data_IF_275280832388
#
_entry.id   IF_275280832388
#
_cell.length_a   1.000
_cell.length_b   1.000
_cell.length_c   1.000
_cell.angle_alpha   90.00
_cell.angle_beta   90.00
_cell.angle_gamma   90.00
#
_symmetry.space_group_name_H-M   'P 1'
#
loop_
_entity.id
_entity.type
_entity.pdbx_description
1 polymer ?
#
# COMPACT_ATOMS: atom_id res chain seq x y z
N UNK A 1 30.71 39.90 -0.90
CA UNK A 1 30.26 40.59 0.39
C UNK A 1 28.48 40.28 0.06
N UNK A 2 27.93 39.82 1.36
CA UNK A 2 26.28 39.21 1.72
C UNK A 2 25.71 40.58 1.56
N UNK A 3 24.01 40.03 0.32
CA UNK A 3 23.56 41.49 0.67
C UNK A 3 22.48 41.49 1.67
N UNK A 4 22.16 43.32 1.95
CA UNK A 4 21.57 43.21 2.94
C UNK A 4 20.03 42.20 3.03
N UNK A 5 19.63 41.64 1.70
CA UNK A 5 18.63 40.86 1.45
C UNK A 5 18.71 39.60 2.02
N UNK A 6 20.06 38.68 2.31
CA UNK A 6 20.13 37.66 2.62
C UNK A 6 20.66 37.86 4.61
N UNK A 7 21.20 38.75 4.44
CA UNK A 7 21.59 38.81 6.15
C UNK A 7 19.90 39.16 7.09
N UNK A 8 19.00 39.77 6.31
CA UNK A 8 17.56 39.64 6.71
C UNK A 8 16.85 38.62 6.76
N UNK A 9 17.19 37.48 5.70
CA UNK A 9 16.46 36.15 5.24
C UNK A 9 16.73 35.39 6.42
N UNK A 10 18.45 35.47 6.51
CA UNK A 10 18.98 34.61 7.69
C UNK A 10 18.39 34.75 9.12
N UNK A 11 17.93 36.21 9.80
CA UNK A 11 17.45 36.62 10.54
C UNK A 11 16.04 36.19 10.65
N UNK A 12 15.62 36.01 9.84
CA UNK A 12 13.86 35.63 9.37
C UNK A 12 14.22 34.15 9.79
N UNK A 13 14.81 33.19 9.49
CA UNK A 13 14.55 31.87 9.16
C UNK A 13 15.36 31.64 10.66
N UNK A 14 16.30 32.34 11.32
CA UNK A 14 17.10 32.07 12.85
C UNK A 14 15.12 32.62 13.85
N UNK A 15 14.51 33.64 13.65
CA UNK A 15 13.61 33.55 14.10
C UNK A 15 12.64 32.76 13.82
N UNK A 16 12.30 32.26 13.09
CA UNK A 16 10.79 31.18 12.55
C UNK A 16 11.23 29.77 13.36
N UNK A 17 12.97 29.17 13.57
CA UNK A 17 13.56 28.39 14.29
C UNK A 17 13.53 28.32 15.11
N UNK A 18 13.77 29.38 15.85
CA UNK A 18 13.33 30.28 17.90
C UNK A 18 12.42 29.77 18.19
N UNK A 19 11.04 30.17 17.28
CA UNK A 19 9.81 30.55 17.43
C UNK A 19 8.85 29.12 17.37
N UNK A 20 9.21 27.96 16.25
CA UNK A 20 8.29 26.48 15.66
C UNK A 20 9.55 25.82 15.95
N UNK A 21 10.77 26.09 16.39
CA UNK A 21 11.86 24.66 16.45
C UNK A 21 12.88 24.23 15.76
N UNK A 22 13.59 23.72 15.46
CA UNK A 22 14.83 23.41 14.75
C UNK A 22 14.22 22.62 13.61
N UNK A 23 14.12 22.88 12.10
CA UNK A 23 14.09 22.23 11.32
C UNK A 23 12.38 22.63 10.75
N UNK A 24 11.59 23.36 10.92
CA UNK A 24 10.40 24.38 10.52
C UNK A 24 10.92 25.01 9.68
N UNK A 25 11.95 25.74 9.20
CA UNK A 25 11.88 26.46 7.61
C UNK A 25 13.20 25.95 7.22
N UNK A 26 13.39 25.31 5.89
CA UNK A 26 14.66 24.81 5.43
C UNK A 26 15.25 24.61 4.46
N UNK A 27 16.40 24.54 3.67
CA UNK A 27 16.29 24.74 1.80
C UNK A 27 15.91 23.89 1.44
N UNK A 28 15.05 23.07 0.26
CA UNK A 28 14.51 21.95 -0.60
C UNK A 28 15.66 21.12 -0.52
N UNK A 29 16.91 21.47 -1.30
CA UNK A 29 17.88 20.87 -1.02
C UNK A 29 18.50 20.37 -0.16
N UNK A 30 18.07 20.86 1.56
CA UNK A 30 18.54 20.04 2.59
C UNK A 30 17.71 19.08 2.97
N UNK A 31 16.29 19.21 3.09
CA UNK A 31 15.68 18.44 3.06
C UNK A 31 15.16 17.16 2.46
N UNK A 32 15.68 17.16 0.83
CA UNK A 32 15.85 16.19 -0.14
C UNK A 32 16.22 15.09 0.47
N UNK A 33 17.59 15.61 0.59
CA UNK A 33 18.21 14.05 2.00
C UNK A 33 17.66 13.50 2.92
N UNK A 34 16.86 14.35 3.60
CA UNK A 34 16.31 13.69 4.97
C UNK A 34 15.14 13.17 4.64
N UNK A 35 14.62 13.96 3.18
CA UNK A 35 12.92 13.18 2.85
C UNK A 35 13.11 11.91 1.61
N UNK A 36 14.57 11.21 1.58
CA UNK A 36 14.67 9.86 1.49
C UNK A 36 13.53 9.10 1.72
N UNK A 37 12.10 8.95 0.97
CA UNK A 37 10.82 8.17 1.15
C UNK A 37 11.01 6.69 1.95
N UNK A 38 11.36 6.28 3.21
CA UNK A 38 11.55 5.14 3.31
C UNK A 38 10.33 4.29 3.47
N UNK A 39 10.44 2.88 2.86
CA UNK A 39 9.23 2.21 2.65
C UNK A 39 9.18 0.95 2.97
N UNK A 40 7.98 0.39 3.24
CA UNK A 40 7.69 -0.83 4.00
C UNK A 40 7.38 -1.66 2.57
N UNK A 41 8.27 -2.76 2.66
CA UNK A 41 7.98 -3.64 1.05
C UNK A 41 6.62 -4.23 1.28
N UNK A 42 5.82 -4.32 0.00
CA UNK A 42 4.76 -4.87 0.01
C UNK A 42 4.49 -6.07 0.12
N UNK A 43 5.15 -7.05 -0.24
CA UNK A 43 5.59 -8.72 -0.38
C UNK A 43 5.23 -9.25 -1.80
N UNK A 44 5.26 -8.15 -2.71
CA UNK A 44 5.59 -8.28 -4.12
C UNK A 44 6.53 -7.55 -4.74
N UNK A 45 7.31 -7.85 -5.08
CA UNK A 45 8.07 -7.35 -5.83
C UNK A 45 8.03 -5.82 -6.66
N UNK A 46 7.38 -7.25 -7.49
CA UNK A 46 6.81 -6.19 -9.01
C UNK A 46 5.69 -4.94 -8.50
N UNK A 47 4.95 -5.05 -7.55
CA UNK A 47 4.18 -3.73 -7.10
C UNK A 47 5.34 -2.62 -6.30
N UNK A 48 6.44 -3.20 -5.46
CA UNK A 48 7.28 -2.46 -4.74
C UNK A 48 8.31 -1.47 -5.89
N UNK A 49 8.26 -2.46 -7.08
CA UNK A 49 9.17 -1.49 -8.47
C UNK A 49 8.13 -0.67 -8.85
N UNK A 50 6.26 -1.64 -9.02
CA UNK A 50 5.82 0.12 -9.82
C UNK A 50 5.34 1.22 -8.70
N UNK A 51 5.74 0.71 -7.28
CA UNK A 51 5.31 2.15 -6.61
C UNK A 51 7.04 3.26 -6.77
N UNK A 52 7.91 2.53 -7.25
CA UNK A 52 8.87 3.66 -7.51
C UNK A 52 10.09 3.72 -6.36
N UNK A 53 9.34 3.44 -4.95
CA UNK A 53 9.70 3.71 -3.67
C UNK A 53 10.63 2.90 -3.10
N UNK A 54 9.55 1.70 -4.18
CA UNK A 54 10.39 0.31 -3.03
C UNK A 54 9.24 -0.16 -1.95
N UNK A 55 8.42 0.08 -2.06
CA UNK A 55 6.89 -0.23 -0.95
C UNK A 55 6.25 1.04 -0.88
N UNK A 56 5.31 0.70 0.35
CA UNK A 56 4.17 1.53 1.27
C UNK A 56 5.64 2.84 1.56
N UNK A 57 4.93 4.20 1.37
CA UNK A 57 5.63 4.91 1.97
C UNK A 57 5.38 5.30 3.55
N UNK A 58 6.72 5.37 4.85
CA UNK A 58 6.74 5.28 5.73
C UNK A 58 6.01 6.86 6.02
N UNK A 59 5.22 7.10 7.43
CA UNK A 59 5.05 8.66 7.41
C UNK A 59 4.09 8.83 6.17
N UNK A 60 3.10 8.32 5.76
CA UNK A 60 2.05 8.79 4.70
C UNK A 60 1.23 7.93 4.84
N UNK A 61 0.24 8.30 4.29
CA UNK A 61 -1.42 7.51 3.93
C UNK A 61 -1.55 6.99 2.72
N UNK A 62 -1.77 5.72 2.48
CA UNK A 62 -1.96 4.94 1.56
C UNK A 62 -3.76 4.70 1.98
N UNK A 63 -4.39 4.58 0.37
CA UNK A 63 -5.53 3.63 0.16
C UNK A 63 -5.32 2.34 -0.73
N UNK A 64 -5.62 1.65 -0.40
CA UNK A 64 -5.82 0.24 -0.63
C UNK A 64 -7.31 0.15 -1.33
N UNK A 65 -8.05 0.52 -2.43
CA UNK A 65 -9.28 0.19 -2.67
C UNK A 65 -9.88 -0.82 -3.69
N UNK A 66 -10.70 -1.20 -4.19
CA UNK A 66 -11.11 -2.17 -5.42
C UNK A 66 -12.57 -3.20 -4.72
N UNK A 67 -12.89 -4.01 -5.82
CA UNK A 67 -13.70 -4.83 -5.85
C UNK A 67 -13.44 -6.15 -4.65
N UNK A 68 -14.97 -6.54 -4.33
CA UNK A 68 -14.81 -7.65 -3.50
C UNK A 68 -13.58 -8.92 -3.95
N UNK A 69 -13.21 -9.42 -3.17
CA UNK A 69 -12.36 -10.62 -3.25
C UNK A 69 -11.30 -10.12 -4.21
N UNK A 70 -10.79 -8.96 -4.33
CA UNK A 70 -9.71 -8.46 -4.96
C UNK A 70 -8.39 -8.46 -3.75
N UNK A 71 -8.44 -8.80 -3.18
CA UNK A 71 -7.33 -9.27 -2.21
C UNK A 71 -6.65 -7.82 -1.34
N UNK A 72 -7.19 -6.81 -0.70
CA UNK A 72 -7.06 -5.74 -0.51
C UNK A 72 -6.37 -6.04 0.86
N UNK A 73 -7.04 -6.60 1.94
CA UNK A 73 -6.52 -7.39 3.11
C UNK A 73 -5.94 -8.45 3.03
N UNK A 74 -5.19 -9.09 2.36
CA UNK A 74 -4.44 -10.01 1.88
C UNK A 74 -3.20 -9.36 1.89
N UNK A 75 -2.88 -7.97 0.92
CA UNK A 75 -1.95 -7.06 0.36
C UNK A 75 -1.49 -6.74 1.91
N UNK A 76 -2.40 -6.12 2.74
CA UNK A 76 -2.13 -5.22 3.97
C UNK A 76 -1.36 -6.37 4.90
N UNK A 77 -1.94 -7.55 5.22
CA UNK A 77 -1.12 -8.19 5.96
C UNK A 77 -0.26 -8.77 5.13
N UNK A 78 0.56 -8.90 4.05
CA UNK A 78 1.51 -8.93 3.65
C UNK A 78 2.50 -7.58 3.95
N UNK A 79 1.80 -6.16 3.75
CA UNK A 79 2.41 -5.16 4.24
C UNK A 79 3.04 -5.21 6.18
N UNK A 80 1.95 -6.17 6.77
CA UNK A 80 2.35 -5.62 7.76
C UNK A 80 3.34 -7.21 8.26
N UNK A 81 3.45 -8.07 7.47
CA UNK A 81 4.36 -9.47 7.79
C UNK A 81 6.03 -8.67 7.34
N UNK A 82 5.66 -7.57 6.62
CA UNK A 82 7.34 -6.98 5.88
C UNK A 82 7.99 -6.44 6.73
N UNK A 83 6.84 -5.65 7.23
CA UNK A 83 6.71 -4.48 8.92
C UNK A 83 7.54 -5.19 9.99
N UNK A 84 6.93 -6.37 10.41
CA UNK A 84 7.30 -7.10 11.27
C UNK A 84 8.96 -7.98 10.93
N UNK A 85 8.82 -8.86 9.89
CA UNK A 85 9.81 -8.87 9.29
C UNK A 85 11.60 -8.07 9.37
N UNK A 86 11.40 -6.99 9.42
CA UNK A 86 12.18 -5.80 9.68
C UNK A 86 12.53 -5.08 10.94
N UNK A 87 11.02 -6.10 11.88
CA UNK A 87 11.50 -5.48 13.75
C UNK A 87 10.62 -4.17 13.54
N UNK A 88 9.87 -4.13 13.12
CA UNK A 88 8.94 -3.17 13.23
C UNK A 88 7.50 -3.27 13.74
N UNK A 89 6.63 -2.40 14.45
CA UNK A 89 5.27 -2.81 15.40
C UNK A 89 4.38 -2.54 14.28
N UNK A 90 3.32 -3.69 13.89
CA UNK A 90 2.13 -3.15 13.45
C UNK A 90 1.01 -3.46 14.43
N UNK A 91 -0.14 -2.47 14.01
CA UNK A 91 -1.72 -2.07 14.52
C UNK A 91 -2.54 -2.70 13.26
N UNK A 92 -3.34 -3.54 13.67
CA UNK A 92 -4.76 -3.51 13.05
C UNK A 92 -5.88 -3.15 13.36
N UNK A 93 -6.48 -1.95 13.00
CA UNK A 93 -8.18 -1.62 13.34
C UNK A 93 -8.76 -2.32 12.16
N UNK A 94 -9.51 -3.21 13.14
CA UNK A 94 -10.56 -4.09 12.24
C UNK A 94 -12.23 -4.03 12.68
N UNK A 95 -12.47 -2.84 12.10
CA UNK A 95 -14.15 -2.47 12.24
C UNK A 95 -14.96 -3.36 11.19
N UNK A 96 -14.81 -4.22 10.20
CA UNK A 96 -15.26 -5.02 9.75
C UNK A 96 -15.36 -6.54 10.76
N UNK A 97 -14.78 -6.54 11.76
CA UNK A 97 -14.65 -7.99 12.47
C UNK A 97 -14.52 -9.08 11.58
N UNK A 98 -13.54 -9.06 10.82
CA UNK A 98 -13.58 -10.29 9.63
C UNK A 98 -11.87 -10.78 9.27
N UNK A 99 -10.96 -10.37 10.21
CA UNK A 99 -9.73 -10.70 10.97
C UNK A 99 -9.62 -12.00 10.73
N UNK A 100 -9.28 -13.22 9.98
CA UNK A 100 -8.41 -14.26 10.69
C UNK A 100 -7.71 -14.81 10.75
N UNK A 101 -6.88 -15.15 12.13
CA UNK A 101 -5.45 -14.72 12.76
C UNK A 101 -4.78 -16.42 11.54
N UNK A 102 -5.56 -17.36 11.38
CA UNK A 102 -4.98 -18.62 10.75
C UNK A 102 -4.49 -17.96 9.80
N UNK A 103 -5.54 -17.52 8.44
CA UNK A 103 -5.18 -17.33 7.12
C UNK A 103 -3.80 -15.87 7.12
N UNK A 104 -3.82 -14.83 8.31
CA UNK A 104 -3.01 -13.97 8.31
C UNK A 104 -1.50 -14.74 8.52
N UNK A 105 -1.34 -15.73 9.55
CA UNK A 105 -0.21 -16.23 10.29
C UNK A 105 0.65 -17.16 8.85
N UNK A 106 -0.56 -17.40 7.97
CA UNK A 106 0.02 -17.89 6.48
C UNK A 106 0.33 -16.62 5.58
N UNK A 107 -0.34 -15.17 5.93
CA UNK A 107 0.63 -14.85 4.83
C UNK A 107 2.12 -14.31 5.27
N UNK A 108 2.39 -15.02 6.78
CA UNK A 108 3.65 -14.67 7.42
C UNK A 108 3.71 -13.30 8.65
N UNK A 109 2.05 -12.66 8.91
CA UNK A 109 2.18 -12.24 10.00
C UNK A 109 2.38 -12.49 11.25
N UNK A 110 3.27 -12.14 12.13
CA UNK A 110 3.34 -12.84 13.58
C UNK A 110 2.29 -12.37 14.46
N UNK A 111 1.26 -13.27 14.69
CA UNK A 111 0.13 -12.52 15.25
C UNK A 111 0.17 -12.27 16.29
N UNK A 112 1.24 -13.92 17.27
CA UNK A 112 0.91 -12.57 19.16
C UNK A 112 2.13 -11.69 18.94
N UNK A 113 2.33 -10.91 17.91
CA UNK A 113 3.09 -9.46 17.62
C UNK A 113 2.18 -8.48 17.46
N UNK A 114 0.90 -9.00 16.97
CA UNK A 114 0.03 -7.75 16.25
C UNK A 114 -0.82 -7.51 16.99
N UNK A 115 -0.52 -5.83 16.79
CA UNK A 115 -1.58 -4.88 17.93
C UNK A 115 -2.99 -5.13 17.15
N UNK A 116 -4.32 -5.31 17.78
CA UNK A 116 -5.65 -5.46 17.38
C UNK A 116 -6.30 -4.71 18.10
N UNK A 117 -7.53 -4.05 17.36
CA UNK A 117 -8.20 -3.13 17.98
C UNK A 117 -9.64 -3.69 16.79
N UNK A 118 -10.84 -4.00 18.08
CA UNK A 118 -11.89 -4.17 16.95
C UNK A 118 -13.15 -2.86 17.65
N UNK A 119 -12.80 -1.78 17.02
CA UNK A 119 -13.86 -1.00 17.69
C UNK A 119 -15.20 -0.68 17.30
N UNK A 120 -16.60 -0.04 18.39
CA UNK A 120 -17.76 0.02 18.01
C UNK A 120 -18.11 1.34 16.87
N UNK A 121 -16.81 2.43 16.88
CA UNK A 121 -17.80 3.04 16.06
C UNK A 121 -16.68 3.77 15.22
N UNK A 122 -16.88 4.14 13.87
CA UNK A 122 -15.77 5.33 13.23
C UNK A 122 -14.91 6.05 13.86
N UNK A 123 -15.48 7.11 14.87
CA UNK A 123 -15.16 7.93 16.08
C UNK A 123 -13.66 7.27 17.08
N UNK A 124 -14.02 6.07 17.34
CA UNK A 124 -13.35 5.50 18.40
C UNK A 124 -12.52 4.34 17.41
N UNK A 125 -12.64 4.20 16.06
CA UNK A 125 -11.38 3.45 15.39
C UNK A 125 -9.97 4.35 14.56
N UNK A 126 -10.77 6.19 14.48
CA UNK A 126 -9.85 6.89 14.02
C UNK A 126 -9.42 7.83 15.61
N UNK A 127 -9.63 7.40 16.43
CA UNK A 127 -8.86 8.03 18.01
C UNK A 127 -8.28 7.08 18.15
N UNK A 128 -8.25 5.75 18.22
CA UNK A 128 -7.06 4.55 18.53
C UNK A 128 -5.97 4.71 17.74
N UNK A 129 -6.54 4.92 16.36
CA UNK A 129 -5.41 5.23 15.53
C UNK A 129 -4.45 6.64 15.68
N UNK A 130 -5.26 7.56 15.91
CA UNK A 130 -4.71 8.57 16.49
C UNK A 130 -3.42 8.41 17.59
N UNK A 131 -4.02 8.24 18.63
CA UNK A 131 -3.29 7.71 19.67
C UNK A 131 -1.97 6.34 19.12
N UNK A 132 -2.29 5.86 18.44
CA UNK A 132 -0.85 4.81 18.03
C UNK A 132 0.64 5.46 16.80
N UNK A 133 -0.44 5.90 16.07
CA UNK A 133 0.25 7.40 15.60
C UNK A 133 1.02 8.43 16.19
N UNK A 134 0.65 8.95 17.37
CA UNK A 134 1.10 10.05 18.06
C UNK A 134 2.21 9.28 19.12
N UNK A 135 1.86 7.69 19.56
CA UNK A 135 3.24 7.47 20.29
C UNK A 135 4.57 7.18 20.06
N UNK A 136 4.50 6.90 18.55
CA UNK A 136 5.51 6.96 17.43
C UNK A 136 6.04 5.62 17.51
N UNK A 137 5.28 4.79 18.14
CA UNK A 137 6.13 2.78 18.72
C UNK A 137 5.03 2.32 17.16
N UNK A 138 4.30 2.30 16.47
CA UNK A 138 4.27 1.45 15.87
C UNK A 138 4.32 2.43 14.15
N UNK A 139 5.05 1.51 13.18
CA UNK A 139 5.73 1.55 12.16
C UNK A 139 4.56 1.30 11.02
N UNK A 140 3.37 0.84 11.05
CA UNK A 140 2.49 0.52 10.36
C UNK A 140 0.63 -0.03 10.86
N UNK A 141 0.13 0.72 10.79
CA UNK A 141 -1.38 0.95 10.67
C UNK A 141 -2.59 0.60 10.07
N UNK A 142 -2.70 -0.63 9.78
CA UNK A 142 -4.48 -0.91 8.73
C UNK A 142 -5.65 -0.65 9.52
N UNK A 143 -6.10 -0.09 8.57
CA UNK A 143 -7.82 0.36 9.10
C UNK A 143 -8.63 0.15 7.98
N UNK A 144 -9.25 -1.36 8.32
CA UNK A 144 -10.26 -2.07 7.67
C UNK A 144 -11.32 -2.09 8.02
N UNK A 145 -12.72 -1.62 7.30
CA UNK A 145 -12.51 -0.47 6.52
C UNK A 145 -12.88 0.04 6.59
N UNK A 146 -12.26 1.41 5.18
CA UNK A 146 -13.48 2.99 5.66
C UNK A 146 -14.83 3.06 5.27
N UNK A 147 -15.58 2.01 4.69
CA UNK A 147 -16.99 1.49 4.31
C UNK A 147 -17.94 1.15 5.73
N UNK A 148 -16.71 0.14 6.98
CA UNK A 148 -17.03 0.50 7.80
C UNK A 148 -16.80 1.23 8.82
N UNK A 149 -16.43 2.77 8.74
CA UNK A 149 -16.50 3.54 10.37
C UNK A 149 -17.44 4.41 9.80
N UNK A 150 -18.57 3.67 10.53
CA UNK A 150 -19.99 4.13 10.59
C UNK A 150 -19.79 5.49 11.73
N UNK A 151 -20.38 6.22 12.01
CA UNK A 151 -20.25 7.45 12.77
C UNK A 151 -21.30 6.89 13.91
N UNK A 152 -21.36 6.87 15.13
CA UNK A 152 -21.95 6.77 16.29
C UNK A 152 -22.93 7.03 16.43
N UNK A 153 -23.55 8.69 15.59
CA UNK A 153 -24.79 9.06 15.63
C UNK A 153 -25.80 8.13 14.71
N UNK A 154 -25.39 7.64 13.61
CA UNK A 154 -25.71 6.75 12.55
C UNK A 154 -25.76 5.44 13.06
N UNK A 155 -24.88 4.97 13.89
CA UNK A 155 -25.17 3.40 14.70
C UNK A 155 -26.40 3.71 16.30
N UNK A 156 -26.64 4.61 16.44
CA UNK A 156 -27.85 4.93 17.48
C UNK A 156 -28.80 5.10 17.17
N UNK A 157 -28.85 5.91 15.77
CA UNK A 157 -30.34 6.71 15.50
C UNK A 157 -30.88 5.12 14.38
N UNK A 158 -32.21 5.75 14.04
CA UNK A 158 -32.90 4.10 13.78
C UNK A 158 -32.91 4.11 11.96
N UNK A 159 -33.16 2.61 11.69
CA UNK A 159 -33.31 2.21 10.31
C UNK A 159 -34.47 3.36 9.13
N UNK A 160 -33.63 3.95 8.38
CA UNK A 160 -34.39 5.14 7.58
C UNK A 160 -33.89 6.38 8.02
N UNK A 161 -33.41 6.56 9.19
CA UNK A 161 -33.05 7.87 9.43
C UNK A 161 -31.82 8.44 8.32
N UNK A 162 -32.11 9.83 7.76
CA UNK A 162 -31.10 10.51 7.19
C UNK A 162 -29.79 11.47 7.60
N UNK A 163 -29.04 10.41 7.13
CA UNK A 163 -27.80 11.61 7.99
C UNK A 163 -26.40 11.57 6.82
N UNK A 164 -26.89 12.64 5.80
CA UNK A 164 -26.66 13.16 5.00
C UNK A 164 -24.89 13.81 5.13
N UNK A 165 -24.24 12.62 4.51
CA UNK A 165 -22.87 13.44 4.49
C UNK A 165 -21.77 12.80 6.20
N UNK A 166 -22.24 12.43 6.91
CA UNK A 166 -21.49 12.01 8.01
C UNK A 166 -20.52 11.47 8.41
N UNK A 167 -20.26 10.32 7.81
CA UNK A 167 -18.49 9.66 7.42
C UNK A 167 -18.05 10.53 6.82
N UNK A 168 -17.99 11.43 5.60
CA UNK A 168 -17.14 12.16 4.72
C UNK A 168 -17.19 13.31 5.60
N UNK A 169 -18.02 14.01 6.58
CA UNK A 169 -17.38 15.10 7.59
C UNK A 169 -16.36 14.68 8.80
N UNK A 170 -16.17 13.28 9.26
CA UNK A 170 -15.52 12.08 9.99
C UNK A 170 -14.36 12.18 9.70
N UNK A 171 -14.54 11.68 8.29
CA UNK A 171 -13.36 11.63 7.52
C UNK A 171 -12.29 12.87 7.51
N UNK A 172 -12.54 13.80 7.40
CA UNK A 172 -12.27 14.88 6.49
C UNK A 172 -11.38 15.87 7.69
N UNK A 173 -12.26 15.56 9.23
CA UNK A 173 -11.81 16.04 10.47
C UNK A 173 -11.11 15.09 10.80
N UNK A 174 -10.48 13.64 10.86
CA UNK A 174 -9.78 12.54 11.18
C UNK A 174 -8.32 12.96 10.95
N UNK A 175 -8.60 12.87 9.15
CA UNK A 175 -7.31 13.00 8.47
C UNK A 175 -6.46 14.50 8.63
N UNK A 176 -7.17 15.54 8.46
CA UNK A 176 -6.74 16.74 9.40
C UNK A 176 -5.97 16.49 10.27
N UNK A 177 -6.46 16.42 11.52
CA UNK A 177 -5.53 15.60 12.69
C UNK A 177 -4.37 14.64 12.27
N UNK A 178 -4.68 13.83 11.98
CA UNK A 178 -4.15 12.33 11.37
C UNK A 178 -2.51 12.93 10.64
N UNK A 179 -2.99 13.50 9.31
CA UNK A 179 -1.88 14.09 8.68
C UNK A 179 -0.29 14.39 9.09
N UNK A 180 -0.53 15.72 10.07
CA UNK A 180 0.48 15.76 10.66
C UNK A 180 1.38 14.90 11.39
N UNK A 181 0.44 14.49 12.23
CA UNK A 181 0.75 13.42 13.38
C UNK A 181 1.73 12.24 12.34
N UNK A 182 1.59 11.70 11.57
CA UNK A 182 1.71 10.75 10.76
C UNK A 182 3.22 10.94 9.41
N UNK A 183 3.08 11.92 9.09
CA UNK A 183 4.54 12.61 9.21
C UNK A 183 5.65 12.99 9.74
N UNK A 184 5.40 13.17 11.50
CA UNK A 184 6.55 13.41 12.49
C UNK A 184 6.95 11.99 12.43
N UNK A 185 5.91 10.82 12.99
CA UNK A 185 5.74 9.24 13.53
C UNK A 185 6.58 8.42 12.61
N UNK A 186 6.65 8.60 11.37
CA UNK A 186 6.78 7.67 10.54
C UNK A 186 6.19 6.47 9.90
N UNK A 187 5.19 6.83 10.80
CA UNK A 187 3.81 5.48 10.72
C UNK A 187 3.27 5.32 9.54
N UNK A 188 3.51 4.61 8.51
CA UNK A 188 2.88 4.23 7.22
C UNK A 188 1.09 3.78 7.65
N UNK A 189 0.23 4.62 7.46
CA UNK A 189 -1.11 4.42 7.41
C UNK A 189 -1.84 4.15 6.49
N UNK A 190 -2.49 3.14 6.44
CA UNK A 190 -3.05 2.08 5.36
C UNK A 190 -5.10 2.54 5.47
N UNK A 191 -5.55 2.76 4.74
CA UNK A 191 -6.94 2.26 4.86
C UNK A 191 -7.50 1.08 3.73
N UNK A 192 -8.23 0.44 3.90
CA UNK A 192 -8.66 -0.40 3.09
C UNK A 192 -10.17 -0.03 2.52
N UNK A 193 -10.61 0.09 1.20
CA UNK A 193 -11.78 0.80 0.93
C UNK A 193 -12.28 -0.21 -0.08
N UNK A 194 -13.63 0.23 -0.11
CA UNK A 194 -14.22 -0.47 -1.24
C UNK A 194 -14.75 0.07 -2.75
N UNK A 195 -15.26 -0.45 -3.34
CA UNK A 195 -15.99 0.53 -4.56
C UNK A 195 -17.52 -0.11 -4.21
N UNK A 196 -18.14 1.48 -4.74
CA UNK A 196 -19.66 1.62 -4.79
C UNK A 196 -19.52 2.27 -6.28
N UNK A 197 -21.14 2.13 -6.58
CA UNK A 197 -21.32 2.69 -7.28
C UNK A 197 -22.25 4.02 -7.81
N UNK A 198 -21.99 5.18 -8.16
CA UNK A 198 -23.00 6.64 -8.13
C UNK A 198 -23.89 6.07 -9.13
N UNK A 199 -25.22 6.02 -8.34
CA UNK A 199 -26.35 6.16 -8.94
C UNK A 199 -26.60 7.20 -9.89
N UNK A 200 -27.12 7.52 -11.31
CA UNK A 200 -27.53 8.48 -11.85
C UNK A 200 -26.31 8.90 -13.36
N UNK A 201 -25.56 8.03 -13.06
CA UNK A 201 -24.20 8.56 -14.26
C UNK A 201 -24.24 7.21 -15.13
N UNK A 202 -24.35 8.18 -16.13
CA UNK A 202 -24.86 7.62 -17.47
C UNK A 202 -23.53 7.59 -18.53
N UNK A 203 -22.59 8.29 -18.26
CA UNK A 203 -21.54 8.58 -19.28
C UNK A 203 -20.36 8.56 -18.12
N UNK A 204 -19.26 7.76 -18.52
CA UNK A 204 -18.14 7.93 -17.78
C UNK A 204 -17.91 6.47 -16.22
N UNK A 205 -16.69 7.12 -15.57
CA UNK A 205 -16.83 5.78 -14.58
C UNK A 205 -17.66 5.76 -13.80
N UNK A 206 -18.88 5.07 -13.21
CA UNK A 206 -19.65 5.21 -12.21
C UNK A 206 -18.83 5.09 -10.91
N UNK A 207 -17.63 4.48 -10.48
CA UNK A 207 -17.51 3.73 -9.46
C UNK A 207 -16.68 4.42 -8.37
N UNK A 208 -17.16 4.97 -7.33
CA UNK A 208 -16.75 5.36 -6.15
C UNK A 208 -16.36 5.26 -5.03
N UNK A 209 -15.28 5.60 -4.34
CA UNK A 209 -15.19 5.19 -2.92
C UNK A 209 -15.58 5.74 -1.81
N UNK A 210 -16.36 4.96 -0.58
CA UNK A 210 -17.17 5.77 0.67
C UNK A 210 -15.67 6.71 1.43
N UNK A 211 -16.22 7.46 2.42
CA UNK A 211 -15.51 7.97 3.34
C UNK A 211 -15.31 9.41 2.65
N UNK A 212 -16.17 9.62 1.68
CA UNK A 212 -15.95 10.98 0.95
C UNK A 212 -14.61 11.15 -0.10
N UNK A 213 -14.63 12.45 -0.27
CA UNK A 213 -13.28 13.41 -1.26
C UNK A 213 -11.94 12.87 -0.60
N UNK A 214 -12.14 13.25 0.90
CA UNK A 214 -10.68 13.90 1.57
C UNK A 214 -9.86 13.06 1.91
N UNK A 215 -10.09 11.50 1.81
CA UNK A 215 -9.16 10.00 1.71
C UNK A 215 -8.05 10.35 0.64
N UNK A 216 -9.21 10.55 -0.88
CA UNK A 216 -8.54 10.35 -2.18
C UNK A 216 -7.61 11.83 -2.15
N UNK A 217 -7.71 13.07 -1.41
CA UNK A 217 -6.34 14.15 -1.09
C UNK A 217 -5.15 13.57 -0.25
N UNK A 218 -5.69 13.43 0.95
CA UNK A 218 -4.31 13.06 2.16
C UNK A 218 -3.47 11.63 1.46
N UNK A 219 -4.44 10.73 0.85
CA UNK A 219 -3.35 9.63 0.37
C UNK A 219 -2.39 9.82 -0.57
N UNK A 220 -0.96 9.72 0.07
CA UNK A 220 -0.01 9.94 -1.12
C UNK A 220 0.46 8.46 -1.76
N UNK A 221 -0.27 7.59 -2.01
CA UNK A 221 -0.73 6.37 -3.10
C UNK A 221 -1.52 6.19 -2.94
N UNK A 222 -2.56 5.72 -3.59
CA UNK A 222 -3.80 5.19 -3.80
C UNK A 222 -3.64 3.98 -5.15
N UNK A 223 -3.92 2.51 -4.57
CA UNK A 223 -3.94 1.38 -5.19
C UNK A 223 -5.41 0.78 -5.57
N UNK A 224 -5.75 0.66 -6.86
CA UNK A 224 -6.31 -0.36 -7.57
C UNK A 224 -6.49 -1.72 -7.65
N UNK A 225 -7.09 -2.38 -6.87
CA UNK A 225 -6.77 -3.89 -7.25
C UNK A 225 -7.73 -4.96 -7.57
N UNK A 226 -7.33 -5.39 -9.18
CA UNK A 226 -8.56 -6.27 -9.53
C UNK A 226 -8.35 -7.23 -9.93
N UNK A 227 -8.78 -8.44 -9.68
CA UNK A 227 -8.68 -9.63 -10.27
C UNK A 227 -8.80 -10.14 -11.52
N UNK A 228 -7.62 -10.74 -11.93
CA UNK A 228 -7.75 -10.37 -13.52
C UNK A 228 -7.83 -12.13 -14.04
N UNK A 229 -7.63 -12.59 -13.40
CA UNK A 229 -7.97 -14.26 -13.74
C UNK A 229 -7.89 -15.32 -12.45
N UNK A 230 -8.64 -16.30 -12.41
CA UNK A 230 -8.45 -17.60 -11.37
C UNK A 230 -7.86 -18.21 -12.04
N UNK A 231 -6.58 -18.65 -10.70
CA UNK A 231 -5.81 -19.67 -10.70
C UNK A 231 -6.28 -20.86 -10.52
N UNK A 232 -5.98 -22.02 -11.70
CA UNK A 232 -6.41 -23.51 -11.36
C UNK A 232 -5.08 -24.61 -11.56
N UNK A 233 -5.43 -25.19 -10.65
CA UNK A 233 -4.59 -26.98 -10.54
C UNK A 233 -5.38 -28.06 -11.30
N UNK A 234 -5.50 -28.73 -12.03
CA UNK A 234 -6.31 -29.26 -12.36
C UNK A 234 -8.18 -28.81 -12.62
N UNK A 235 -8.73 -29.35 -11.65
CA UNK A 235 -10.14 -28.56 -11.75
C UNK A 235 -10.26 -27.89 -10.28
N UNK A 236 -9.02 -28.10 -9.50
CA UNK A 236 -9.12 -27.00 -8.27
C UNK A 236 -8.89 -25.85 -8.06
N UNK A 237 -9.85 -24.30 -7.70
CA UNK A 237 -9.02 -23.18 -7.34
C UNK A 237 -8.33 -23.05 -6.66
N UNK A 238 -6.63 -22.82 -7.04
CA UNK A 238 -5.88 -22.44 -5.75
C UNK A 238 -5.39 -20.55 -5.43
N UNK A 239 -5.98 -19.62 -6.29
CA UNK A 239 -5.94 -18.67 -6.45
C UNK A 239 -6.27 -17.58 -7.55
N UNK A 240 -6.02 -16.27 -7.07
CA UNK A 240 -6.42 -15.45 -8.36
C UNK A 240 -4.81 -14.81 -8.24
N UNK A 241 -4.74 -14.51 -9.73
CA UNK A 241 -3.72 -13.60 -10.28
C UNK A 241 -4.35 -12.11 -10.08
N UNK A 242 -4.13 -10.93 -9.49
CA UNK A 242 -4.32 -9.42 -9.12
C UNK A 242 -3.64 -8.66 -10.04
N UNK A 243 -4.03 -7.82 -10.20
CA UNK A 243 -3.85 -6.59 -10.86
C UNK A 243 -3.74 -5.49 -10.12
N UNK A 244 -2.69 -4.65 -9.52
CA UNK A 244 -2.38 -3.36 -8.85
C UNK A 244 -2.32 -2.17 -9.65
N UNK A 245 -3.02 -1.46 -9.36
CA UNK A 245 -2.85 -0.39 -10.60
C UNK A 245 -2.50 1.02 -9.85
N UNK A 246 -1.33 1.53 -9.99
CA UNK A 246 -1.22 2.52 -8.92
C UNK A 246 -1.81 3.93 -9.34
N UNK A 247 -3.05 4.69 -9.08
CA UNK A 247 -3.66 5.50 -9.74
C UNK A 247 -3.35 6.84 -9.31
N UNK A 248 -2.84 6.58 -7.96
CA UNK A 248 -2.22 8.03 -7.22
C UNK A 248 -0.61 7.72 -6.91
N UNK A 249 -0.14 8.50 -6.54
CA UNK A 249 1.59 8.32 -6.52
C UNK A 249 1.79 10.06 -6.26
N UNK A 250 2.22 10.34 -4.84
CA UNK A 250 2.95 11.56 -4.51
C UNK A 250 4.93 11.31 -4.55
N UNK A 251 5.22 10.01 -4.21
CA UNK A 251 6.28 9.64 -4.29
C UNK A 251 7.01 9.72 -5.23
N UNK A 252 6.70 8.71 -6.39
CA UNK A 252 7.43 8.55 -7.51
C UNK A 252 6.10 9.04 -8.94
N UNK A 253 7.13 8.60 -9.53
CA UNK A 253 5.61 8.90 -10.98
C UNK A 253 4.19 7.90 -10.88
N UNK A 254 3.07 8.44 -10.83
CA UNK A 254 2.26 7.78 -11.09
C UNK A 254 1.57 6.73 -12.44
N UNK A 255 0.84 6.20 -12.72
CA UNK A 255 0.24 4.99 -13.21
C UNK A 255 0.72 3.85 -14.14
N UNK A 256 1.89 3.15 -12.80
CA UNK A 256 1.97 1.85 -13.32
C UNK A 256 1.01 1.05 -12.38
N UNK A 257 1.33 -0.30 -13.56
CA UNK A 257 0.68 -1.44 -12.48
C UNK A 257 1.73 -2.82 -12.15
N UNK A 258 1.20 -3.39 -11.36
CA UNK A 258 2.28 -4.76 -11.20
C UNK A 258 0.59 -5.58 -11.12
N UNK A 259 1.25 -6.91 -11.93
CA UNK A 259 0.07 -8.54 -11.71
C UNK A 259 0.79 -9.24 -10.41
N UNK A 260 0.77 -9.92 -9.55
CA UNK A 260 0.99 -10.90 -9.21
C UNK A 260 -0.18 -11.65 -8.85
N UNK A 261 0.28 -12.92 -8.23
CA UNK A 261 -0.80 -14.21 -7.83
C UNK A 261 -1.24 -13.89 -6.11
N UNK A 262 -2.72 -14.20 -5.86
CA UNK A 262 -2.56 -14.39 -4.77
C UNK A 262 -2.81 -15.53 -4.45
N UNK A 263 -2.89 -16.61 -4.11
CA UNK A 263 -2.30 -18.55 -3.34
C UNK A 263 -3.68 -18.09 -2.31
N UNK A 264 -4.78 -18.90 -2.08
CA UNK A 264 -5.56 -19.05 -1.17
C UNK A 264 -5.03 -19.51 0.12
N UNK A 265 -4.02 -20.16 0.15
CA UNK A 265 -3.58 -20.67 1.30
C UNK A 265 -2.17 -20.14 1.99
N UNK A 266 -1.67 -18.97 1.08
CA UNK A 266 -0.35 -18.83 1.67
C UNK A 266 -0.30 -16.86 1.16
N UNK A 267 -0.95 -16.02 0.86
CA UNK A 267 -1.41 -15.36 0.15
C UNK A 267 -0.50 -14.75 -1.11
N UNK A 268 0.56 -13.64 -1.37
CA UNK A 268 1.22 -13.41 -2.38
C UNK A 268 2.00 -14.28 -2.78
N UNK A 269 2.24 -14.80 -3.75
CA UNK A 269 3.61 -16.05 -4.39
C UNK A 269 4.50 -15.07 -5.33
N UNK A 270 5.66 -14.88 -3.92
CA UNK A 270 6.88 -14.02 -4.01
C UNK A 270 7.71 -15.11 -5.26
N UNK A 271 7.94 -15.90 -5.01
CA UNK A 271 8.39 -16.72 -6.62
C UNK A 271 7.70 -16.98 -7.61
N UNK A 272 6.72 -16.81 -7.53
CA UNK A 272 5.64 -16.84 -8.89
C UNK A 272 5.87 -15.40 -9.72
N UNK A 273 5.98 -14.38 -8.28
CA UNK A 273 6.39 -12.64 -8.56
C UNK A 273 7.89 -12.87 -9.40
N UNK A 274 8.92 -13.19 -8.96
CA UNK A 274 10.02 -13.43 -9.75
C UNK A 274 10.55 -13.65 -10.83
N UNK A 275 9.56 -14.86 -10.76
CA UNK A 275 9.34 -15.81 -12.10
C UNK A 275 9.18 -14.75 -13.50
N UNK A 276 7.66 -13.98 -13.01
CA UNK A 276 7.20 -13.54 -13.87
C UNK A 276 8.24 -11.94 -14.52
N UNK A 277 8.81 -11.13 -13.20
CA UNK A 277 9.48 -10.23 -13.36
C UNK A 277 11.35 -10.66 -14.29
N UNK A 278 11.53 -12.04 -13.61
CA UNK A 278 12.56 -12.43 -13.79
C UNK A 278 12.49 -12.70 -15.87
N UNK A 279 11.51 -13.31 -16.59
CA UNK A 279 11.26 -13.54 -17.47
C UNK A 279 11.27 -11.92 -18.36
N UNK A 280 10.40 -11.23 -17.16
CA UNK A 280 10.14 -9.78 -18.15
C UNK A 280 11.43 -8.95 -18.48
N UNK A 281 12.15 -9.14 -17.60
CA UNK A 281 13.36 -8.33 -17.57
C UNK A 281 14.72 -9.30 -18.74
N UNK A 282 14.29 -10.23 -18.63
CA UNK A 282 15.33 -11.39 -19.82
C UNK A 282 16.46 -11.66 -18.89
N UNK A 283 16.70 -11.79 -17.61
CA UNK A 283 17.21 -12.44 -16.34
C UNK A 283 16.71 -13.87 -16.42
N UNK A 284 15.09 -14.30 -16.13
CA UNK A 284 15.35 -15.98 -16.70
C UNK A 284 14.88 -15.78 -18.16
N UNK A 285 15.17 -17.26 -18.65
CA UNK A 285 14.62 -17.46 -19.44
C UNK A 285 13.69 -18.37 -20.31
N UNK A 286 12.71 -18.01 -21.12
CA UNK A 286 11.79 -18.94 -21.03
C UNK A 286 11.42 -19.78 -22.84
N UNK A 287 12.04 -20.46 -22.91
CA UNK A 287 11.95 -21.47 -24.04
C UNK A 287 10.98 -22.09 -24.27
N UNK A 288 9.70 -21.95 -25.26
CA UNK A 288 8.65 -23.04 -24.81
C UNK A 288 7.93 -22.71 -24.08
N UNK A 289 7.76 -24.04 -22.72
CA UNK A 289 7.57 -24.47 -21.99
C UNK A 289 8.58 -24.80 -20.78
N UNK A 290 9.92 -24.31 -21.67
CA UNK A 290 10.58 -24.13 -19.72
C UNK A 290 10.92 -22.90 -19.78
N UNK A 291 11.79 -22.50 -18.46
CA UNK A 291 12.63 -21.88 -17.82
C UNK A 291 13.85 -21.85 -17.16
N UNK A 292 14.61 -21.35 -17.73
CA UNK A 292 16.24 -21.56 -17.22
C UNK A 292 16.38 -19.87 -16.62
N UNK A 293 17.20 -20.46 -15.98
CA UNK A 293 18.13 -19.11 -15.04
C UNK A 293 20.23 -19.41 -15.20
N UNK A 294 20.68 -18.84 -16.35
CA UNK A 294 21.65 -19.14 -17.25
C UNK A 294 21.61 -20.57 -17.29
N UNK A 295 22.89 -21.78 -16.88
CA UNK A 295 22.60 -22.54 -17.13
C UNK A 295 21.60 -23.90 -16.31
N UNK A 296 20.46 -23.04 -15.37
CA UNK A 296 20.23 -23.88 -14.03
C UNK A 296 18.42 -24.19 -14.60
N UNK A 297 18.07 -25.32 -15.43
CA UNK A 297 17.08 -25.39 -15.40
C UNK A 297 16.08 -25.19 -14.11
N UNK A 298 14.82 -24.32 -14.02
CA UNK A 298 13.87 -24.03 -13.42
C UNK A 298 12.80 -25.27 -13.18
N UNK A 299 12.62 -25.04 -14.67
CA UNK A 299 11.37 -26.22 -14.78
C UNK A 299 10.78 -26.67 -16.09
N UNK A 300 9.78 -26.94 -16.31
CA UNK A 300 8.71 -27.47 -17.17
C UNK A 300 7.75 -26.57 -16.84
N UNK A 301 7.17 -25.36 -16.84
CA UNK A 301 5.85 -24.10 -17.16
C UNK A 301 6.04 -23.31 -15.65
N UNK A 302 5.24 -22.81 -15.14
CA UNK A 302 5.54 -21.48 -14.41
C UNK A 302 5.51 -22.55 -13.01
N UNK A 303 3.90 -23.20 -13.00
CA UNK A 303 3.78 -23.55 -11.55
C UNK A 303 5.15 -24.14 -11.33
N UNK A 304 5.71 -25.59 -11.72
CA UNK A 304 7.19 -25.94 -11.45
C UNK A 304 8.24 -25.44 -10.59
N UNK A 305 8.49 -24.30 -12.86
CA UNK A 305 9.81 -23.47 -11.65
C UNK A 305 9.34 -22.45 -10.47
N UNK A 306 8.55 -22.06 -10.16
CA UNK A 306 7.59 -21.41 -8.85
C UNK A 306 7.84 -22.37 -7.63
N UNK A 307 7.67 -23.44 -7.42
CA UNK A 307 7.84 -24.67 -6.22
C UNK A 307 9.39 -25.09 -6.64
N UNK A 308 10.13 -24.95 -7.59
CA UNK A 308 11.64 -25.29 -7.55
C UNK A 308 12.61 -23.80 -6.90
N UNK A 309 11.80 -22.75 -6.88
CA UNK A 309 12.41 -21.81 -6.42
C UNK A 309 12.13 -21.56 -5.31
N UNK A 310 10.63 -21.96 -4.52
CA UNK A 310 10.47 -22.11 -2.92
C UNK A 310 11.00 -22.97 -2.22
N UNK A 311 11.78 -23.76 -3.00
CA UNK A 311 12.88 -24.98 -2.71
C UNK A 311 14.08 -24.73 -1.98
N UNK A 312 14.50 -23.78 -2.91
CA UNK A 312 15.77 -22.93 -3.35
C UNK A 312 15.81 -21.33 -3.20
N UNK A 313 15.67 -21.53 -1.82
CA UNK A 313 15.57 -19.84 -1.28
C UNK A 313 16.78 -18.61 -1.47
N UNK A 314 18.24 -19.65 -1.73
CA UNK A 314 19.60 -18.67 -1.73
C UNK A 314 19.37 -18.41 -3.47
N UNK A 315 18.54 -19.31 -4.30
CA UNK A 315 18.70 -18.67 -5.69
C UNK A 315 17.80 -17.55 -5.69
N UNK A 316 16.42 -17.94 -5.36
CA UNK A 316 15.59 -16.53 -5.33
C UNK A 316 16.24 -15.66 -5.04
N UNK A 317 16.86 -15.40 -4.11
CA UNK A 317 17.31 -14.24 -3.35
C UNK A 317 18.27 -13.34 -4.18
N UNK A 318 18.93 -14.41 -5.11
CA UNK A 318 20.19 -14.16 -6.43
C UNK A 318 19.70 -13.03 -7.04
N UNK A 319 18.16 -14.04 -7.73
CA UNK A 319 17.51 -13.53 -9.34
C UNK A 319 16.54 -12.29 -8.28
N UNK A 320 16.32 -12.28 -7.38
CA UNK A 320 15.46 -10.71 -6.63
C UNK A 320 16.41 -10.13 -6.49
N UNK A 321 17.74 -9.98 -5.67
CA UNK A 321 18.49 -9.06 -6.13
C UNK A 321 19.30 -8.61 -7.37
N UNK A 322 19.62 -9.50 -8.79
CA UNK A 322 19.41 -9.16 -10.02
C UNK A 322 18.32 -7.92 -10.55
N UNK A 323 17.41 -8.66 -10.35
CA UNK A 323 16.05 -7.83 -10.66
C UNK A 323 15.85 -6.36 -10.43
N UNK A 324 16.33 -5.98 -9.11
CA UNK A 324 16.45 -5.06 -8.77
C UNK A 324 17.86 -4.20 -9.11
N UNK A 325 18.99 -4.63 -9.34
CA UNK A 325 19.77 -4.01 -9.88
C UNK A 325 19.23 -3.65 -11.33
N UNK A 326 18.80 -4.58 -11.95
CA UNK A 326 17.91 -4.17 -13.32
C UNK A 326 17.74 -3.47 -13.28
N UNK A 327 16.14 -2.86 -12.61
CA UNK A 327 15.04 -2.19 -12.45
C UNK A 327 16.09 -0.76 -11.85
N UNK A 328 16.79 -0.44 -10.94
CA UNK A 328 17.42 0.25 -10.92
C UNK A 328 18.37 0.93 -11.92
N UNK A 329 18.61 0.51 -13.00
CA UNK A 329 19.61 0.54 -13.97
C UNK A 329 18.59 1.11 -15.27
N UNK A 330 17.39 0.85 -15.08
CA UNK A 330 16.73 1.05 -16.93
C UNK A 330 15.57 2.13 -16.11
N UNK A 331 15.68 2.22 -15.46
CA UNK A 331 15.11 3.17 -14.96
C UNK A 331 12.86 3.15 -15.43
N UNK A 332 13.11 1.50 -15.74
CA UNK A 332 11.35 1.34 -16.05
C UNK A 332 10.91 0.34 -15.37
N UNK A 333 9.69 1.22 -14.52
CA UNK A 333 8.68 1.00 -13.89
C UNK A 333 8.28 -0.43 -14.49
N UNK A 334 8.17 -0.99 -13.67
CA UNK A 334 7.39 -2.20 -14.12
C UNK A 334 5.91 -2.49 -14.12
N UNK A 335 5.24 -2.59 -15.21
CA UNK A 335 3.98 -2.19 -16.04
C UNK A 335 4.26 -0.60 -16.94
N UNK A 336 3.14 -1.43 -18.05
CA UNK A 336 2.52 -0.39 -18.82
C UNK A 336 1.76 0.64 -18.54
N UNK A 337 2.73 2.04 -19.11
CA UNK A 337 1.76 3.16 -19.09
C UNK A 337 0.31 2.96 -18.91
N UNK A 338 -0.28 3.45 -17.94
CA UNK A 338 -2.16 3.37 -18.30
C UNK A 338 -2.49 4.83 -17.75
N UNK A 339 -2.31 5.60 -18.59
CA UNK A 339 -3.30 7.24 -18.35
C UNK A 339 -4.49 6.82 -18.32
N UNK A 340 -4.90 6.92 -16.83
CA UNK A 340 -6.65 6.85 -16.47
C UNK A 340 -7.40 7.67 -17.57
N UNK A 341 -8.49 7.68 -17.82
CA UNK A 341 -9.32 8.56 -18.28
C UNK A 341 -9.83 9.30 -17.27
N UNK A 342 -10.24 10.70 -17.76
CA UNK A 342 -10.46 12.17 -16.67
C UNK A 342 -11.66 11.40 -15.97
N UNK A 343 -11.50 11.43 -14.75
CA UNK A 343 -12.32 11.69 -13.68
C UNK A 343 -13.85 12.76 -14.71
N UNK A 344 -14.78 12.56 -15.27
CA UNK A 344 -15.66 13.60 -16.23
C UNK A 344 -16.24 14.10 -14.56
N UNK A 345 -16.45 15.59 -14.01
CA UNK A 345 -16.73 15.94 -13.03
C UNK A 345 -18.45 15.82 -13.10
#
# INVERSE_FOLDING_TARGET
MTTERQKALELAIGQIEKQFGKGSIMRLGEASVRLATEAIPTGSLSLDLALGVGGIPRGRVTEIFGPEMSGKTTLAQHVIAEAQRQGGTAAYIDIEHALDPVYAANCGVRVDDLLISQPDTGEQALEIAEALVRSGAVDVIVIDSVAALVPRVELEGEMGDAHVGLQARLMSQALRKLAAAIGRSKTAVIFINQLRERVGIVFGNPEVTPGGRALKFYSSVRIDLRRVETLKRGSEVVGSRIRAKVVKNKVAPPFHWAEFDIMFKHGISKAGDLIDLGVQLGIINKTGAFFSYGDIRLGQGRENAREFLEQNPKLAQEIQSQIKASASLSGVAVGGEEIPEPELD
#
